data_IF_273854705748
#
_entry.id   IF_273854705748
#
_cell.length_a   1.000
_cell.length_b   1.000
_cell.length_c   1.000
_cell.angle_alpha   90.00
_cell.angle_beta   90.00
_cell.angle_gamma   90.00
#
_symmetry.space_group_name_H-M   'P 1'
#
loop_
_entity.id
_entity.type
_entity.pdbx_description
1 polymer ?
#
# COMPACT_ATOMS: atom_id res chain seq x y z
N UNK A 1 11.62 0.82 -10.40
CA UNK A 1 10.86 0.58 -9.19
C UNK A 1 11.25 -1.05 -8.89
N UNK A 2 11.34 -1.90 -9.82
CA UNK A 2 11.22 -3.22 -9.33
C UNK A 2 12.84 -4.18 -9.18
N UNK A 3 13.87 -3.41 -9.19
CA UNK A 3 15.06 -4.18 -9.07
C UNK A 3 15.69 -3.62 -7.53
N UNK A 4 14.75 -2.05 -7.18
CA UNK A 4 15.43 -1.51 -5.90
C UNK A 4 14.65 -2.19 -4.81
N UNK A 5 13.49 -2.43 -5.27
CA UNK A 5 12.63 -3.90 -4.36
C UNK A 5 13.30 -5.05 -3.90
N UNK A 6 13.61 -5.61 -5.49
CA UNK A 6 14.13 -6.86 -5.27
C UNK A 6 15.42 -6.90 -4.53
N UNK A 7 16.43 -5.58 -4.08
CA UNK A 7 17.63 -5.76 -3.80
C UNK A 7 17.10 -4.79 -1.94
N UNK A 8 16.09 -4.83 -1.77
CA UNK A 8 15.57 -4.90 -0.43
C UNK A 8 14.83 -5.64 0.06
N UNK A 9 14.42 -6.93 -0.64
CA UNK A 9 14.28 -8.30 -0.33
C UNK A 9 12.55 -8.38 -0.61
N UNK A 10 12.26 -7.59 -1.21
CA UNK A 10 10.80 -7.27 -1.58
C UNK A 10 10.22 -8.24 -2.68
N UNK A 11 9.46 -8.86 -2.65
CA UNK A 11 8.92 -9.51 -4.15
C UNK A 11 7.98 -8.71 -4.79
N UNK A 12 8.22 -8.35 -6.12
CA UNK A 12 7.30 -7.63 -6.87
C UNK A 12 6.27 -8.13 -7.89
N UNK A 13 4.95 -8.27 -7.92
CA UNK A 13 4.16 -8.81 -8.49
C UNK A 13 3.11 -7.74 -9.24
N UNK A 14 3.24 -7.70 -10.75
CA UNK A 14 1.89 -6.17 -10.94
C UNK A 14 1.10 -7.29 -11.40
N UNK A 15 -0.56 -6.99 -11.02
CA UNK A 15 -1.26 -7.45 -11.18
C UNK A 15 -2.46 -6.41 -12.09
N UNK A 16 -2.95 -7.10 -13.64
CA UNK A 16 -4.39 -6.27 -13.57
C UNK A 16 -5.30 -7.00 -13.04
N UNK A 17 -6.28 -5.79 -13.14
CA UNK A 17 -7.80 -6.49 -12.33
C UNK A 17 -8.74 -4.87 -12.92
N UNK A 18 -9.98 -5.00 -12.58
CA UNK A 18 -11.08 -4.14 -13.25
C UNK A 18 -11.40 -3.55 -12.16
N UNK A 19 -12.06 -2.00 -12.35
CA UNK A 19 -13.10 -1.64 -11.05
C UNK A 19 -13.25 -2.33 -10.61
N UNK A 20 -14.49 -3.17 -10.72
CA UNK A 20 -15.15 -4.08 -9.85
C UNK A 20 -14.46 -4.74 -8.98
N UNK A 21 -13.51 -5.27 -9.27
CA UNK A 21 -12.03 -6.41 -8.37
C UNK A 21 -11.63 -5.27 -7.28
N UNK A 22 -11.10 -4.25 -7.81
CA UNK A 22 -10.23 -3.36 -6.88
C UNK A 22 -11.18 -2.98 -5.94
N UNK A 23 -12.88 -2.62 -6.15
CA UNK A 23 -13.91 -2.04 -5.43
C UNK A 23 -14.42 -3.12 -3.98
N UNK A 24 -13.94 -4.62 -4.02
CA UNK A 24 -14.35 -5.49 -3.50
C UNK A 24 -13.70 -5.48 -2.25
N UNK A 25 -14.56 -6.07 -1.49
CA UNK A 25 -14.20 -5.97 0.02
C UNK A 25 -12.73 -7.00 0.48
N UNK A 26 -12.51 -7.87 -0.41
CA UNK A 26 -11.57 -8.91 -0.56
C UNK A 26 -9.72 -8.46 -0.82
N UNK A 27 -10.08 -6.86 -1.50
CA UNK A 27 -8.70 -6.17 -1.49
C UNK A 27 -7.74 -5.67 -0.07
N UNK A 28 -6.64 -6.45 0.03
CA UNK A 28 -6.09 -5.65 1.08
C UNK A 28 -5.44 -4.17 0.73
N UNK A 29 -5.76 -3.21 1.23
CA UNK A 29 -5.34 -1.92 1.36
C UNK A 29 -4.16 -1.75 2.59
N UNK A 30 -3.16 -1.11 2.51
CA UNK A 30 -2.85 -0.05 0.93
C UNK A 30 -2.32 -1.01 -0.26
N UNK A 31 -2.78 -0.44 -1.24
CA UNK A 31 -1.90 -1.15 -2.39
C UNK A 31 -1.35 0.21 -3.04
N UNK A 32 -0.51 -0.22 -3.92
CA UNK A 32 -0.04 0.70 -5.12
C UNK A 32 -0.46 0.82 -6.62
N UNK A 33 -0.74 1.32 -6.80
CA UNK A 33 -1.64 2.03 -8.44
C UNK A 33 -0.62 2.84 -9.12
N UNK A 34 -0.52 2.22 -10.56
CA UNK A 34 0.24 2.60 -11.39
C UNK A 34 -1.35 3.61 -12.43
N UNK A 35 -0.87 4.78 -12.52
CA UNK A 35 -2.01 6.11 -13.17
C UNK A 35 -1.32 5.80 -13.99
N UNK A 36 -2.39 6.89 -15.29
CA UNK A 36 -1.39 7.15 -16.59
C UNK A 36 -0.37 7.78 -16.53
N UNK A 37 0.12 8.46 -17.14
CA UNK A 37 1.60 9.05 -17.33
C UNK A 37 2.51 8.50 -16.55
N UNK A 38 2.69 7.10 -16.26
CA UNK A 38 4.06 6.26 -15.82
C UNK A 38 3.99 7.31 -14.27
N UNK A 39 2.87 7.59 -13.51
CA UNK A 39 2.85 8.00 -12.26
C UNK A 39 2.07 7.25 -11.33
N UNK A 40 3.17 6.79 -10.36
CA UNK A 40 2.44 5.80 -8.59
C UNK A 40 2.40 6.65 -7.64
N UNK A 41 0.88 5.94 -7.16
CA UNK A 41 0.22 6.41 -6.28
C UNK A 41 -0.15 5.24 -5.39
N UNK A 42 -0.51 5.83 -4.06
CA UNK A 42 -0.93 4.63 -2.85
C UNK A 42 -2.02 4.90 -2.73
N UNK A 43 -3.33 3.94 -2.73
CA UNK A 43 -4.36 3.94 -2.39
C UNK A 43 -4.60 3.42 -1.00
N UNK A 44 -4.81 3.90 -0.26
CA UNK A 44 -5.33 3.79 1.56
C UNK A 44 -6.09 3.58 1.79
N UNK A 45 -7.22 3.86 1.66
CA UNK A 45 -8.64 4.03 1.78
C UNK A 45 -9.84 4.01 0.67
N UNK A 46 -10.56 3.41 0.29
CA UNK A 46 -12.08 3.26 -0.11
C UNK A 46 -13.39 3.76 0.90
N UNK A 47 -14.11 4.45 0.14
CA UNK A 47 -14.99 5.13 1.18
C UNK A 47 -16.10 4.19 1.35
N UNK A 48 -16.66 4.58 2.31
CA UNK A 48 -17.98 3.11 2.67
C UNK A 48 -19.02 3.37 1.82
N UNK A 49 -19.25 4.24 0.81
CA UNK A 49 -19.80 4.79 -0.19
C UNK A 49 -19.56 3.96 -1.31
N UNK A 50 -18.07 3.80 -1.07
CA UNK A 50 -17.01 2.83 -2.61
C UNK A 50 -17.33 3.94 -3.81
N UNK A 51 -17.49 5.68 -3.61
CA UNK A 51 -17.40 6.60 -4.61
C UNK A 51 -16.34 7.58 -4.64
N UNK A 52 -15.96 7.43 -3.25
CA UNK A 52 -14.76 8.01 -3.18
C UNK A 52 -13.59 7.36 -2.70
N UNK A 53 -12.30 7.59 -3.24
CA UNK A 53 -10.82 7.24 -3.41
C UNK A 53 -9.54 7.84 -2.72
N UNK A 54 -9.37 7.32 -1.62
CA UNK A 54 -8.48 8.33 -0.88
C UNK A 54 -6.91 7.35 -1.38
N UNK A 55 -6.08 8.22 -1.89
CA UNK A 55 -4.98 8.02 -2.35
C UNK A 55 -3.94 9.27 -1.75
N UNK A 56 -2.55 8.16 -1.47
CA UNK A 56 -0.72 9.27 -1.38
C UNK A 56 -0.32 9.11 -2.48
N UNK A 57 -0.39 10.61 -3.41
CA UNK A 57 0.67 10.94 -4.07
C UNK A 57 2.42 11.26 -3.19
N UNK A 58 3.06 10.43 -4.05
CA UNK A 58 4.30 11.18 -3.85
C UNK A 58 4.69 12.71 -4.12
N UNK A 59 4.23 13.36 -5.07
CA UNK A 59 4.58 14.38 -5.66
C UNK A 59 3.89 15.15 -4.76
N UNK A 60 2.14 15.53 -4.82
CA UNK A 60 1.59 16.48 -4.35
C UNK A 60 1.16 16.07 -2.57
N UNK A 61 0.62 15.04 -2.19
CA UNK A 61 0.50 14.49 -0.95
C UNK A 61 -1.06 13.62 -1.03
N UNK A 62 -1.97 14.20 0.09
CA UNK A 62 -3.21 13.57 -0.17
C UNK A 62 -4.18 14.08 -0.74
N UNK A 63 -4.66 13.12 -1.89
CA UNK A 63 -5.62 13.31 -2.61
C UNK A 63 -6.80 12.53 -2.58
N UNK A 64 -7.82 13.15 -3.07
CA UNK A 64 -9.24 12.10 -2.54
C UNK A 64 -9.81 12.52 -4.33
N UNK A 65 -10.35 11.44 -4.91
CA UNK A 65 -10.97 11.27 -5.78
C UNK A 65 -12.18 10.51 -6.16
N UNK A 66 -12.78 10.84 -7.04
CA UNK A 66 -14.52 10.10 -7.09
C UNK A 66 -14.10 9.06 -7.79
N UNK A 67 -14.84 7.94 -7.97
CA UNK A 67 -14.67 6.81 -9.23
C UNK A 67 -14.51 7.04 -10.35
N UNK A 68 -15.46 7.93 -11.05
CA UNK A 68 -15.19 8.55 -12.62
C UNK A 68 -13.87 8.97 -12.57
N UNK A 69 -13.24 9.98 -12.13
CA UNK A 69 -12.13 10.43 -12.26
C UNK A 69 -11.15 9.28 -12.46
N UNK A 70 -10.64 8.58 -11.61
CA UNK A 70 -10.38 7.49 -10.96
C UNK A 70 -10.15 6.79 -12.08
N UNK A 71 -10.94 6.04 -12.39
CA UNK A 71 -11.31 5.16 -13.42
C UNK A 71 -10.93 5.59 -14.69
N UNK A 72 -10.63 7.02 -14.83
CA UNK A 72 -10.39 7.33 -16.21
C UNK A 72 -8.72 7.21 -16.05
N UNK A 73 -8.04 8.11 -14.84
CA UNK A 73 -6.91 7.89 -14.84
C UNK A 73 -6.40 6.31 -14.89
N UNK A 74 -6.58 5.64 -14.23
CA UNK A 74 -6.21 4.32 -14.10
C UNK A 74 -6.62 3.32 -14.98
N UNK A 75 -7.70 3.22 -15.54
CA UNK A 75 -7.96 2.44 -16.61
C UNK A 75 -6.88 2.23 -17.61
N UNK A 76 -7.01 1.20 -18.40
CA UNK A 76 -6.23 1.10 -19.97
C UNK A 76 -7.59 1.08 -20.99
N UNK A 77 -7.70 0.82 -22.34
CA UNK A 77 -8.25 0.37 -23.27
C UNK A 77 -8.90 -0.91 -22.82
N UNK A 78 -9.08 -1.87 -22.23
CA UNK A 78 -8.88 -3.29 -22.01
C UNK A 78 -10.11 -3.16 -20.36
N UNK A 79 -10.33 -2.06 -19.98
CA UNK A 79 -10.84 -1.53 -19.04
C UNK A 79 -10.75 -2.61 -17.32
N UNK A 80 -8.83 -2.59 -17.87
CA UNK A 80 -8.49 -2.97 -16.54
C UNK A 80 -7.64 -1.94 -16.12
N UNK A 81 -6.88 -1.66 -15.03
CA UNK A 81 -5.66 -0.95 -14.42
C UNK A 81 -4.67 -1.79 -13.88
N UNK A 82 -3.61 -1.23 -13.57
CA UNK A 82 -2.59 -2.25 -13.03
C UNK A 82 -2.45 -1.66 -11.64
N UNK A 83 -2.02 -2.74 -10.63
CA UNK A 83 -1.87 -2.62 -9.45
C UNK A 83 -0.43 -3.37 -8.90
N UNK A 84 0.34 -2.75 -8.17
CA UNK A 84 1.63 -3.71 -7.84
C UNK A 84 1.36 -3.81 -6.44
N UNK A 85 1.95 -5.36 -6.29
CA UNK A 85 1.57 -5.64 -4.95
C UNK A 85 3.85 -6.29 -4.37
N UNK A 86 3.38 -5.97 -3.07
CA UNK A 86 4.53 -6.01 -2.84
C UNK A 86 4.73 -7.11 -1.15
N UNK A 87 5.82 -8.26 -1.65
CA UNK A 87 5.49 -9.17 -0.46
C UNK A 87 7.07 -9.41 -0.07
N UNK A 88 7.13 -9.00 1.06
CA UNK A 88 8.28 -8.87 1.81
C UNK A 88 8.79 -10.70 1.65
N UNK A 89 10.13 -10.83 1.10
CA UNK A 89 11.06 -12.21 1.14
C UNK A 89 11.47 -12.61 2.57
N UNK A 90 11.95 -13.81 2.66
CA UNK A 90 13.06 -14.19 3.44
C UNK A 90 14.41 -13.18 3.62
N UNK A 91 14.64 -12.58 2.31
CA UNK A 91 15.91 -11.71 1.96
C UNK A 91 15.71 -10.45 3.51
N UNK A 92 14.60 -9.95 3.24
CA UNK A 92 14.48 -8.72 3.61
C UNK A 92 14.27 -8.85 5.31
N UNK A 93 14.01 -9.96 5.76
CA UNK A 93 14.14 -10.15 6.95
C UNK A 93 15.69 -10.11 7.19
N UNK A 94 15.72 -10.91 6.71
CA UNK A 94 17.79 -11.01 7.24
C UNK A 94 18.73 -10.01 6.89
N UNK A 95 18.81 -8.45 5.89
CA UNK A 95 19.07 -7.36 5.42
C UNK A 95 18.18 -7.46 7.30
N UNK A 96 17.29 -7.27 7.05
CA UNK A 96 16.58 -6.35 8.65
C UNK A 96 17.71 -6.68 9.79
N UNK A 97 17.63 -8.10 10.00
CA UNK A 97 18.13 -8.39 10.67
C UNK A 97 19.49 -8.37 11.10
N UNK A 98 20.47 -8.46 9.98
CA UNK A 98 21.82 -7.82 9.73
C UNK A 98 22.23 -6.41 10.45
N UNK A 99 21.61 -5.74 9.97
CA UNK A 99 21.35 -4.26 9.92
C UNK A 99 21.53 -3.67 11.88
N UNK A 100 20.58 -4.85 12.47
CA UNK A 100 19.98 -4.45 13.65
C UNK A 100 21.38 -4.92 14.98
N UNK A 101 22.25 -5.28 14.75
CA UNK A 101 23.10 -5.95 15.80
C UNK A 101 23.77 -4.83 16.95
N UNK A 102 23.13 -3.15 16.70
CA UNK A 102 23.17 -2.33 17.35
C UNK A 102 22.25 -1.32 17.52
N UNK A 103 21.29 -1.58 17.45
CA UNK A 103 19.87 -0.60 16.96
C UNK A 103 18.41 -1.32 17.02
N UNK A 104 17.71 -2.05 17.85
CA UNK A 104 16.65 -2.62 17.69
C UNK A 104 15.37 -1.23 18.28
N UNK A 105 15.62 -0.39 18.84
CA UNK A 105 14.76 0.33 19.01
C UNK A 105 14.85 1.56 18.56
N UNK A 106 15.90 2.02 17.69
CA UNK A 106 15.80 3.21 16.54
C UNK A 106 15.23 3.26 15.74
N UNK A 107 15.44 1.63 14.52
CA UNK A 107 14.99 1.92 13.23
C UNK A 107 13.46 1.46 13.18
N UNK A 108 12.79 1.22 14.47
CA UNK A 108 11.09 0.72 14.53
C UNK A 108 11.11 2.64 14.51
N UNK A 109 11.45 3.26 15.38
CA UNK A 109 11.28 4.79 15.11
C UNK A 109 11.50 5.52 13.98
N UNK A 110 12.47 5.01 12.96
CA UNK A 110 13.15 5.71 11.89
C UNK A 110 11.55 5.36 10.92
N UNK A 111 11.44 4.06 10.54
CA UNK A 111 10.27 3.79 10.10
C UNK A 111 8.96 4.90 10.70
N UNK A 112 8.56 4.47 11.83
CA UNK A 112 7.48 5.09 12.65
C UNK A 112 8.12 6.64 12.10
N UNK A 113 8.62 7.40 12.02
CA UNK A 113 9.14 8.90 11.85
C UNK A 113 8.90 8.96 10.07
N UNK A 114 9.08 8.14 9.49
CA UNK A 114 9.47 7.64 8.11
C UNK A 114 7.67 8.20 7.42
N UNK A 115 6.72 7.53 8.43
CA UNK A 115 4.99 7.48 8.76
C UNK A 115 4.87 8.74 9.26
N UNK A 116 5.46 9.33 10.25
CA UNK A 116 5.01 10.49 11.30
C UNK A 116 4.35 11.31 10.16
N UNK A 117 5.02 11.97 8.84
CA UNK A 117 4.20 13.33 8.63
C UNK A 117 3.13 13.06 7.56
N UNK A 118 2.64 11.59 8.15
CA UNK A 118 1.06 11.38 7.30
C UNK A 118 -0.05 11.18 8.98
N UNK A 119 0.15 12.11 9.98
CA UNK A 119 -0.45 12.09 10.88
C UNK A 119 -1.42 12.86 11.04
N UNK A 120 -1.95 13.80 9.96
CA UNK A 120 -3.19 14.25 9.76
C UNK A 120 -4.36 13.82 9.56
N UNK A 121 -4.73 12.48 10.59
CA UNK A 121 -6.04 12.55 10.61
C UNK A 121 -6.08 10.57 11.82
N UNK A 122 -6.27 11.06 12.80
CA UNK A 122 -5.88 9.79 13.96
C UNK A 122 -7.20 9.04 14.00
N UNK A 123 -8.24 9.07 12.89
CA UNK A 123 -8.82 7.81 13.07
C UNK A 123 -9.05 6.84 11.93
N UNK A 124 -7.97 6.89 11.36
CA UNK A 124 -7.89 6.24 10.14
C UNK A 124 -7.12 4.52 10.12
N UNK A 125 -5.89 4.64 11.09
CA UNK A 125 -5.31 3.65 11.32
C UNK A 125 -5.28 2.60 12.51
N UNK A 126 -6.66 2.67 13.33
CA UNK A 126 -7.16 1.77 14.44
C UNK A 126 -7.72 0.62 13.61
N UNK A 127 -8.30 0.65 12.77
CA UNK A 127 -8.89 -0.55 11.69
C UNK A 127 -7.84 -1.50 11.41
N UNK A 128 -6.76 -1.21 10.79
CA UNK A 128 -6.06 -2.14 10.27
C UNK A 128 -4.94 -2.87 11.40
N UNK A 129 -4.60 -2.37 12.75
CA UNK A 129 -3.94 -3.18 13.76
C UNK A 129 -4.67 -4.11 14.22
N UNK A 130 -5.72 -4.36 14.20
CA UNK A 130 -7.41 -5.32 14.88
C UNK A 130 -6.92 -6.74 13.64
N UNK A 131 -6.47 -6.42 12.76
CA UNK A 131 -6.80 -8.15 11.45
C UNK A 131 -5.28 -8.73 11.56
N UNK A 132 -4.47 -7.79 11.82
CA UNK A 132 -3.19 -8.42 12.02
C UNK A 132 -2.86 -9.60 13.26
N UNK A 133 -3.29 -9.39 14.68
CA UNK A 133 -3.51 -9.68 15.42
C UNK A 133 -4.64 -10.86 15.91
N UNK A 134 -5.79 -11.15 15.45
CA UNK A 134 -6.62 -11.90 15.10
C UNK A 134 -6.03 -13.17 14.21
N UNK A 135 -5.06 -13.17 13.16
CA UNK A 135 -4.77 -14.42 12.55
C UNK A 135 -3.55 -14.93 13.29
N UNK A 136 -3.35 -14.54 14.10
CA UNK A 136 -2.07 -15.23 15.07
C UNK A 136 -2.69 -15.86 16.10
N UNK A 137 -3.80 -15.83 16.87
CA UNK A 137 -4.75 -16.79 17.56
C UNK A 137 -5.47 -17.86 17.24
N UNK A 138 -5.68 -18.21 16.41
CA UNK A 138 -6.48 -19.30 15.77
C UNK A 138 -5.67 -20.16 15.00
N UNK A 139 -4.31 -20.37 15.49
CA UNK A 139 -3.81 -21.75 15.04
C UNK A 139 -2.93 -21.98 16.48
N UNK A 140 -4.06 -22.73 17.95
CA UNK A 140 -3.76 -23.03 18.71
C UNK A 140 -4.96 -24.00 19.29
#
# INVERSE_FOLDING_TARGET
MRDAAEKLGYDVSVTKMSWKTLNNDNIKLPCIIHLRQNHFVVLYSIGVDKKKLFISDPAIGLLTYDEGTFCNLWLDDSNCGLVVSLKPTPRFWSITLKTNSNAKQTQIKEIVNLIKPYKCHRNCFINAKLHIYREIWCYS
#
